data_IF_441936648816
#
_entry.id   IF_441936648816
#
_cell.length_a   1.000
_cell.length_b   1.000
_cell.length_c   1.000
_cell.angle_alpha   90.00
_cell.angle_beta   90.00
_cell.angle_gamma   90.00
#
_symmetry.space_group_name_H-M   'P 1'
#
loop_
_entity.id
_entity.type
_entity.pdbx_description
1 polymer ?
#
# COMPACT_ATOMS: atom_id res chain seq x y z
N UNK A 1 16.57 80.25 12.55
CA UNK A 1 16.82 80.60 14.10
C UNK A 1 15.49 80.45 14.72
N UNK A 2 15.26 80.22 15.75
CA UNK A 2 14.42 79.74 16.62
C UNK A 2 13.20 78.74 16.25
N UNK A 3 13.91 77.42 16.99
CA UNK A 3 13.33 76.96 18.24
C UNK A 3 12.11 76.77 18.90
N UNK A 4 11.03 75.35 18.45
CA UNK A 4 10.65 74.86 19.77
C UNK A 4 10.87 73.28 19.86
N UNK A 5 11.06 72.96 20.77
CA UNK A 5 10.73 71.68 21.50
C UNK A 5 9.30 71.32 22.36
N UNK A 6 8.45 70.24 21.82
CA UNK A 6 7.48 70.05 22.93
C UNK A 6 7.20 68.32 22.70
N UNK A 7 7.91 68.42 24.00
CA UNK A 7 7.11 66.90 24.48
C UNK A 7 6.05 66.57 24.47
N UNK A 8 5.53 65.16 24.44
CA UNK A 8 4.62 64.42 24.67
C UNK A 8 4.84 63.01 24.96
N UNK A 9 4.90 62.93 26.14
CA UNK A 9 4.59 61.53 26.30
C UNK A 9 4.22 60.39 25.69
N UNK A 10 5.45 58.97 25.90
CA UNK A 10 4.78 57.83 26.46
C UNK A 10 3.84 56.90 26.30
N UNK A 11 4.27 55.66 25.75
CA UNK A 11 3.22 54.77 26.15
C UNK A 11 4.58 53.37 26.27
N UNK A 12 4.10 53.21 27.01
CA UNK A 12 4.78 51.58 27.34
C UNK A 12 4.17 50.41 26.46
N UNK A 13 4.71 49.00 26.79
CA UNK A 13 4.44 48.06 25.92
C UNK A 13 5.69 46.91 26.27
N UNK A 14 5.24 46.26 27.67
CA UNK A 14 6.01 45.93 27.70
C UNK A 14 5.40 44.21 27.11
N UNK A 15 6.40 43.73 26.15
CA UNK A 15 6.36 42.33 25.83
C UNK A 15 6.93 41.15 26.87
N UNK A 16 5.89 40.91 27.40
CA UNK A 16 5.94 39.57 28.21
C UNK A 16 6.45 37.93 27.82
N UNK A 17 7.25 38.03 28.32
CA UNK A 17 7.98 36.40 28.94
C UNK A 17 6.71 35.17 27.66
N UNK A 18 7.72 34.97 26.58
CA UNK A 18 7.04 33.54 26.05
C UNK A 18 8.42 32.49 26.20
N UNK A 19 7.36 32.21 27.52
CA UNK A 19 8.65 31.06 27.81
C UNK A 19 8.28 29.71 27.08
N UNK A 20 9.53 29.79 26.35
CA UNK A 20 9.29 28.08 25.42
C UNK A 20 9.37 26.96 26.76
N UNK A 21 8.27 26.79 26.61
CA UNK A 21 8.14 25.31 27.23
C UNK A 21 8.83 24.65 26.21
N UNK A 22 10.22 24.21 26.79
CA UNK A 22 10.44 22.73 26.09
C UNK A 22 9.56 22.03 26.60
N UNK A 23 8.41 21.69 25.43
CA UNK A 23 7.88 20.36 25.42
C UNK A 23 9.16 19.48 25.70
N UNK A 24 9.41 18.56 27.01
CA UNK A 24 10.65 17.49 27.41
C UNK A 24 9.43 16.38 26.68
N UNK A 25 9.73 15.87 25.30
CA UNK A 25 9.97 14.64 24.76
C UNK A 25 9.72 13.35 26.10
N UNK A 26 8.74 13.33 26.59
CA UNK A 26 8.85 12.01 27.97
C UNK A 26 9.56 11.04 27.01
N UNK A 27 10.74 10.98 26.81
CA UNK A 27 11.48 9.06 26.84
C UNK A 27 10.46 8.51 27.87
N UNK A 28 8.75 8.49 27.81
CA UNK A 28 8.41 7.32 28.87
C UNK A 28 8.79 6.13 28.08
N UNK A 29 8.87 5.43 29.59
CA UNK A 29 8.97 3.86 29.64
C UNK A 29 8.06 3.02 28.45
N UNK A 30 8.88 2.04 27.50
CA UNK A 30 8.01 1.66 26.38
C UNK A 30 6.58 1.05 26.91
N UNK A 31 5.42 1.90 26.51
CA UNK A 31 4.34 1.40 27.30
C UNK A 31 3.85 0.55 26.64
N UNK A 32 3.24 -1.18 26.69
CA UNK A 32 2.45 -2.02 26.49
C UNK A 32 1.99 -1.94 25.24
N UNK A 33 1.74 -3.33 24.89
CA UNK A 33 3.18 -4.36 24.35
C UNK A 33 4.24 -3.62 23.87
N UNK A 34 5.73 -4.31 24.43
CA UNK A 34 6.33 -3.90 22.79
C UNK A 34 6.19 -4.09 21.81
N UNK A 35 6.67 -3.31 21.09
CA UNK A 35 6.46 -3.91 19.21
C UNK A 35 6.90 -4.92 18.87
N UNK A 36 8.03 -5.87 19.67
CA UNK A 36 8.00 -7.23 18.93
C UNK A 36 7.31 -8.47 19.64
N UNK A 37 6.48 -7.67 20.46
CA UNK A 37 5.27 -8.55 21.11
C UNK A 37 4.10 -8.18 20.24
N UNK A 38 4.24 -7.17 19.84
CA UNK A 38 2.73 -6.80 18.84
C UNK A 38 2.42 -7.59 17.60
N UNK A 39 3.73 -7.48 17.04
CA UNK A 39 4.63 -8.32 15.88
C UNK A 39 4.25 -9.62 15.81
N UNK A 40 4.38 -10.38 16.72
CA UNK A 40 4.45 -11.89 16.72
C UNK A 40 2.81 -12.53 17.18
N UNK A 41 2.13 -11.44 17.88
CA UNK A 41 0.46 -11.62 18.24
C UNK A 41 0.07 -11.60 16.90
N UNK A 42 0.29 -10.39 16.06
CA UNK A 42 -0.65 -10.11 15.13
C UNK A 42 -0.06 -10.96 13.79
N UNK A 43 1.33 -11.28 14.00
CA UNK A 43 1.40 -12.95 13.21
C UNK A 43 0.40 -13.91 13.23
N UNK A 44 0.68 -14.54 14.35
CA UNK A 44 0.01 -15.48 14.89
C UNK A 44 -1.65 -15.74 14.72
N UNK A 45 -2.04 -14.46 15.13
CA UNK A 45 -3.28 -14.16 14.45
C UNK A 45 -3.90 -14.37 13.20
N UNK A 46 -3.28 -13.29 12.33
CA UNK A 46 -3.68 -13.66 10.98
C UNK A 46 -3.41 -14.94 10.08
N UNK A 47 -2.01 -15.57 10.35
CA UNK A 47 -2.15 -17.38 10.10
C UNK A 47 -3.30 -17.90 10.50
N UNK A 48 -4.24 -17.42 11.42
CA UNK A 48 -5.79 -18.00 11.36
C UNK A 48 -6.64 -17.45 10.93
N UNK A 49 -6.64 -16.33 10.92
CA UNK A 49 -8.12 -15.33 10.80
C UNK A 49 -7.98 -14.81 9.03
N UNK A 50 -6.67 -15.12 8.24
CA UNK A 50 -6.78 -14.67 6.68
C UNK A 50 -5.54 -15.67 6.48
N UNK A 51 -5.78 -16.92 6.36
CA UNK A 51 -4.76 -18.10 5.43
C UNK A 51 -4.02 -17.69 4.22
N UNK A 52 -2.68 -17.66 3.79
CA UNK A 52 -1.96 -16.77 2.82
C UNK A 52 -1.75 -16.12 2.76
N UNK A 53 -2.00 -14.94 4.06
CA UNK A 53 -1.33 -13.82 3.73
C UNK A 53 -0.61 -13.36 4.82
N UNK A 54 0.51 -13.03 4.56
CA UNK A 54 2.28 -13.08 5.14
C UNK A 54 2.25 -12.06 5.51
N UNK A 55 2.12 -11.43 7.18
CA UNK A 55 2.44 -10.42 7.89
C UNK A 55 3.90 -10.12 7.60
N UNK A 56 4.13 -9.01 7.12
CA UNK A 56 5.81 -8.61 6.98
C UNK A 56 6.13 -7.62 7.36
N UNK A 57 5.66 -7.05 8.27
CA UNK A 57 5.87 -6.09 9.15
C UNK A 57 4.75 -5.44 9.89
N UNK A 58 4.63 -4.96 10.91
CA UNK A 58 3.59 -3.91 11.85
C UNK A 58 4.64 -3.13 12.53
N UNK A 59 3.80 -1.67 12.53
CA UNK A 59 3.92 -0.28 13.11
C UNK A 59 3.25 0.15 14.14
N UNK A 60 3.90 -0.11 15.55
CA UNK A 60 3.04 0.53 16.59
C UNK A 60 2.81 2.02 15.92
N UNK A 61 1.12 2.74 16.89
CA UNK A 61 1.27 3.91 16.40
C UNK A 61 1.13 4.55 17.50
N UNK A 62 1.08 3.72 18.83
CA UNK A 62 0.36 4.58 20.19
C UNK A 62 0.13 3.19 21.52
N UNK A 63 0.17 3.53 22.41
CA UNK A 63 0.46 2.45 23.69
C UNK A 63 -1.14 2.00 23.51
N UNK A 64 -1.06 0.60 24.63
CA UNK A 64 -2.66 0.47 24.56
C UNK A 64 -3.36 1.66 25.48
N UNK A 65 -4.68 1.91 24.72
CA UNK A 65 -6.07 2.78 25.16
C UNK A 65 -6.99 1.78 26.08
N UNK A 66 -6.85 2.13 26.95
CA UNK A 66 -8.15 1.78 27.77
C UNK A 66 -9.63 1.89 27.10
N UNK A 67 -10.44 0.69 26.25
CA UNK A 67 -11.89 0.80 26.03
C UNK A 67 -13.08 0.37 27.34
N UNK A 68 -14.16 1.34 26.71
CA UNK A 68 -15.32 1.35 27.18
C UNK A 68 -15.99 0.08 25.59
N UNK A 69 -17.50 -0.67 26.24
CA UNK A 69 -17.64 -1.41 25.86
C UNK A 69 -18.30 -1.20 24.18
N UNK A 70 -19.03 0.02 23.77
CA UNK A 70 -19.13 1.22 22.85
C UNK A 70 -17.90 1.03 21.81
N UNK A 71 -16.99 1.02 22.23
CA UNK A 71 -15.88 1.14 21.17
C UNK A 71 -15.08 -0.88 21.12
N UNK A 72 -15.63 -1.33 21.44
CA UNK A 72 -15.18 -3.04 21.15
C UNK A 72 -16.11 -3.36 19.76
N UNK A 73 -15.44 -4.52 18.58
CA UNK A 73 -15.61 -4.21 17.62
C UNK A 73 -17.12 -5.68 17.88
N UNK A 74 -18.20 -5.61 16.96
CA UNK A 74 -19.21 -6.45 16.90
C UNK A 74 -19.20 -7.85 17.81
N UNK A 75 -17.51 -8.74 16.89
CA UNK A 75 -17.01 -9.99 17.84
C UNK A 75 -16.83 -9.70 19.25
N UNK A 76 -16.69 -8.83 19.96
CA UNK A 76 -16.57 -8.86 21.55
C UNK A 76 -17.78 -8.41 21.99
N UNK A 77 -18.67 -7.42 21.49
CA UNK A 77 -19.41 -6.94 22.02
C UNK A 77 -20.80 -7.59 22.98
N UNK A 78 -20.40 -8.95 23.00
CA UNK A 78 -21.10 -10.04 23.57
C UNK A 78 -20.65 -10.20 24.90
N UNK A 79 -19.29 -9.72 25.45
CA UNK A 79 -18.91 -9.97 26.62
C UNK A 79 -19.47 -9.10 27.68
N UNK A 80 -20.46 -9.71 28.54
CA UNK A 80 -20.64 -9.45 29.51
C UNK A 80 -19.79 -8.17 31.28
N UNK A 81 -18.72 -8.37 30.38
CA UNK A 81 -17.40 -7.71 31.22
C UNK A 81 -16.58 -6.86 30.29
N UNK A 82 -16.80 -5.40 29.59
CA UNK A 82 -16.05 -4.92 29.25
C UNK A 82 -14.92 -4.37 29.60
N UNK A 83 -14.94 -4.92 30.82
CA UNK A 83 -13.53 -4.33 31.99
C UNK A 83 -12.33 -4.95 31.64
N UNK A 84 -11.46 -4.46 31.59
CA UNK A 84 -9.90 -4.86 30.89
C UNK A 84 -9.62 -4.71 29.68
N UNK A 85 -10.47 -4.56 28.54
CA UNK A 85 -9.90 -4.39 27.32
C UNK A 85 -9.07 -3.15 26.80
N UNK A 86 -8.09 -3.05 26.00
CA UNK A 86 -7.67 -2.00 25.32
C UNK A 86 -7.01 -2.44 24.35
N UNK A 87 -7.41 -1.30 23.52
CA UNK A 87 -6.74 -1.35 22.19
C UNK A 87 -4.82 -0.88 21.58
N UNK A 88 -4.77 -1.23 20.57
CA UNK A 88 -3.08 -0.44 20.01
C UNK A 88 -3.61 -0.34 18.95
N UNK A 89 -3.23 1.67 18.62
CA UNK A 89 -3.42 1.80 17.28
C UNK A 89 -2.15 1.11 16.23
N UNK A 90 -1.84 0.72 15.31
CA UNK A 90 -0.80 -0.14 14.66
C UNK A 90 -1.00 -0.07 13.18
N UNK A 91 -0.24 -0.02 12.24
CA UNK A 91 0.07 -0.22 10.69
C UNK A 91 0.44 -1.53 10.66
N UNK A 92 -0.67 -1.94 9.70
CA UNK A 92 -0.30 -3.64 9.83
C UNK A 92 0.44 -4.04 7.89
N UNK A 93 1.44 -4.33 7.28
CA UNK A 93 1.59 -4.57 6.57
C UNK A 93 1.58 -5.84 6.55
N UNK A 94 0.76 -6.41 5.06
CA UNK A 94 0.92 -7.61 4.37
C UNK A 94 1.84 -7.88 3.40
N UNK A 95 2.63 -8.76 3.14
CA UNK A 95 3.44 -8.97 2.03
C UNK A 95 2.77 -9.42 0.57
N UNK A 96 2.65 -8.96 -0.01
CA UNK A 96 2.16 -9.77 -1.54
C UNK A 96 3.14 -9.20 -2.66
N UNK A 97 3.92 -10.63 -3.24
CA UNK A 97 5.40 -10.40 -3.27
C UNK A 97 6.10 -9.46 -3.38
N UNK A 98 5.80 -7.93 -4.24
CA UNK A 98 7.24 -6.54 -4.67
C UNK A 98 6.24 -5.93 -3.81
N UNK A 99 4.94 -5.95 -3.56
CA UNK A 99 4.23 -4.67 -2.69
C UNK A 99 3.88 -5.21 -1.36
N UNK A 100 2.97 -4.00 -0.66
CA UNK A 100 2.88 -4.41 0.54
C UNK A 100 1.25 -4.01 0.48
N UNK A 101 0.50 -4.84 1.20
CA UNK A 101 -1.15 -3.92 1.56
C UNK A 101 -0.61 -3.74 2.99
N UNK A 102 -1.33 -2.15 3.26
CA UNK A 102 -0.39 -1.59 4.46
C UNK A 102 -2.46 -1.27 5.18
N UNK A 103 -2.21 -1.72 6.03
CA UNK A 103 -3.67 -1.56 7.22
C UNK A 103 -3.16 -0.33 7.83
N UNK A 104 -3.40 0.95 7.42
CA UNK A 104 -2.97 2.17 8.40
C UNK A 104 -4.12 1.95 9.36
N UNK A 105 -3.86 2.76 11.24
CA UNK A 105 -4.48 2.93 11.66
C UNK A 105 -5.25 1.67 12.50
N UNK A 106 -5.16 0.92 11.93
CA UNK A 106 -5.74 -0.91 12.49
C UNK A 106 -5.81 -0.73 14.04
N UNK A 107 -6.65 -1.28 14.64
CA UNK A 107 -7.00 -1.63 15.99
C UNK A 107 -6.66 -2.89 16.41
N UNK A 108 -5.66 -3.25 17.36
CA UNK A 108 -5.37 -4.32 18.04
C UNK A 108 -6.03 -4.26 19.46
N UNK A 109 -7.07 -5.37 19.97
CA UNK A 109 -7.68 -5.39 20.97
C UNK A 109 -6.90 -6.56 21.59
N UNK A 110 -6.81 -6.07 23.12
CA UNK A 110 -6.27 -6.89 24.10
C UNK A 110 -6.77 -7.38 25.24
N UNK A 111 -7.43 -8.23 25.85
CA UNK A 111 -7.57 -8.47 27.09
C UNK A 111 -6.20 -9.44 28.09
N UNK A 112 -6.38 -8.38 29.30
CA UNK A 112 -5.80 -9.47 29.93
C UNK A 112 -4.20 -10.06 29.32
N UNK A 113 -3.73 -8.78 28.67
CA UNK A 113 -2.97 -8.94 27.54
C UNK A 113 -2.34 -10.60 26.78
N UNK A 114 -3.71 -10.81 26.23
CA UNK A 114 -3.57 -11.71 25.07
C UNK A 114 -4.93 -11.28 24.22
N UNK A 115 -3.98 -10.94 22.60
CA UNK A 115 -5.04 -10.70 22.05
C UNK A 115 -5.71 -11.20 21.69
N UNK A 116 -7.07 -10.02 21.32
CA UNK A 116 -8.33 -10.84 21.49
C UNK A 116 -9.02 -10.80 19.68
N UNK A 117 -9.15 -9.57 18.91
CA UNK A 117 -9.41 -9.28 17.61
C UNK A 117 -8.57 -8.59 16.81
N UNK A 118 -8.39 -8.21 16.02
CA UNK A 118 -7.91 -7.18 14.93
C UNK A 118 -8.83 -6.41 13.91
N UNK A 119 -9.11 -5.24 13.90
CA UNK A 119 -9.59 -4.56 13.46
C UNK A 119 -9.15 -3.69 12.15
N UNK A 120 -8.68 -4.28 11.29
CA UNK A 120 -7.74 -3.33 9.62
C UNK A 120 -8.71 -2.26 9.58
N UNK A 121 -7.94 -1.38 9.48
CA UNK A 121 -7.92 0.19 9.33
C UNK A 121 -7.87 0.59 7.83
N UNK A 122 -7.58 1.56 7.36
CA UNK A 122 -7.88 2.01 5.86
C UNK A 122 -6.29 1.23 4.75
N UNK A 123 -7.09 0.72 3.45
CA UNK A 123 -5.98 0.52 3.22
C UNK A 123 -5.07 0.75 1.98
N UNK A 124 -3.88 0.87 1.86
CA UNK A 124 -2.92 1.46 1.74
C UNK A 124 -2.28 1.21 0.61
N UNK A 125 -1.50 0.95 -0.43
CA UNK A 125 -0.68 -0.02 -1.18
C UNK A 125 0.92 0.80 -1.09
N UNK A 126 2.02 0.21 -1.01
CA UNK A 126 3.36 0.51 -1.47
C UNK A 126 3.88 -0.33 -2.24
N UNK A 127 5.54 -0.10 -2.60
CA UNK A 127 5.74 -0.80 -3.33
C UNK A 127 7.12 -1.00 -2.49
N UNK A 128 7.92 -2.44 -2.62
CA UNK A 128 9.00 -2.54 -1.91
C UNK A 128 10.52 -1.99 -2.50
N UNK A 129 11.14 -1.62 -2.00
CA UNK A 129 12.42 -1.25 -2.43
C UNK A 129 12.83 -2.04 -3.62
N UNK A 130 13.51 -1.82 -4.52
CA UNK A 130 13.66 -2.39 -5.86
C UNK A 130 12.27 -2.85 -6.98
N UNK A 131 11.60 -2.77 -6.28
CA UNK A 131 10.04 -2.71 -7.45
C UNK A 131 9.84 -4.39 -7.53
N UNK A 132 8.94 -3.31 -8.97
CA UNK A 132 8.49 -5.75 -9.51
C UNK A 132 9.69 -5.75 -10.33
N UNK A 133 10.74 -6.81 -10.23
CA UNK A 133 11.06 -7.03 -11.32
C UNK A 133 10.57 -7.16 -12.74
N UNK A 134 11.63 -6.80 -13.66
CA UNK A 134 11.26 -6.77 -15.34
C UNK A 134 11.07 -8.12 -15.76
N UNK A 135 10.07 -8.62 -16.57
CA UNK A 135 10.06 -10.27 -16.77
C UNK A 135 11.10 -10.52 -18.17
N UNK A 136 11.42 -11.54 -18.20
CA UNK A 136 12.46 -11.71 -18.93
C UNK A 136 11.93 -11.55 -20.90
N UNK A 137 12.45 -11.41 -21.79
CA UNK A 137 12.13 -11.61 -22.99
C UNK A 137 11.21 -12.71 -23.42
N UNK A 138 11.53 -13.71 -22.92
CA UNK A 138 10.61 -15.24 -23.18
C UNK A 138 9.51 -15.23 -22.31
N UNK A 139 9.19 -14.34 -21.29
CA UNK A 139 8.20 -14.29 -20.17
C UNK A 139 7.41 -13.37 -20.30
N UNK A 140 7.89 -12.26 -21.20
CA UNK A 140 7.14 -11.15 -22.18
C UNK A 140 6.34 -12.09 -23.62
N UNK A 141 7.38 -12.73 -24.18
CA UNK A 141 6.27 -13.53 -25.41
C UNK A 141 5.58 -14.40 -24.82
N UNK A 142 5.54 -14.91 -23.91
CA UNK A 142 4.52 -16.13 -23.67
C UNK A 142 3.74 -15.88 -23.42
N UNK A 143 3.12 -14.57 -22.17
CA UNK A 143 2.59 -13.73 -21.48
C UNK A 143 1.22 -13.21 -22.83
N UNK A 144 2.18 -12.74 -24.28
CA UNK A 144 1.66 -11.70 -24.68
C UNK A 144 1.09 -13.15 -25.80
N UNK A 145 1.74 -13.99 -26.43
CA UNK A 145 1.04 -15.15 -27.30
C UNK A 145 -0.22 -15.35 -26.09
N UNK A 146 -0.24 -15.72 -24.79
CA UNK A 146 -1.30 -16.37 -23.94
C UNK A 146 -2.75 -16.05 -23.90
N UNK A 147 -2.12 -14.12 -24.19
CA UNK A 147 -3.06 -13.33 -24.03
C UNK A 147 -4.23 -12.95 -25.33
N UNK A 148 -3.06 -12.73 -26.45
CA UNK A 148 -4.06 -13.22 -27.76
C UNK A 148 -4.73 -14.46 -28.47
N UNK A 149 -3.66 -15.56 -27.62
CA UNK A 149 -4.78 -16.63 -27.75
C UNK A 149 -6.49 -16.87 -26.81
N UNK A 150 -6.77 -15.68 -25.99
CA UNK A 150 -7.60 -15.63 -25.28
C UNK A 150 -8.30 -14.30 -25.96
N UNK A 151 -7.74 -13.93 -27.07
CA UNK A 151 -9.33 -13.05 -28.06
C UNK A 151 -9.49 -13.82 -28.73
N UNK A 152 -10.91 -13.39 -28.94
CA UNK A 152 -11.74 -14.21 -30.34
C UNK A 152 -11.66 -13.64 -31.71
N UNK A 153 -11.50 -15.00 -32.08
CA UNK A 153 -11.40 -14.57 -33.53
C UNK A 153 -9.55 -14.83 -34.15
N UNK A 154 -9.01 -15.19 -32.88
CA UNK A 154 -7.28 -15.29 -32.92
C UNK A 154 -7.31 -16.53 -32.90
N UNK A 155 -6.29 -17.29 -33.92
CA UNK A 155 -6.16 -18.63 -33.71
C UNK A 155 -4.74 -18.94 -33.44
N UNK A 156 -3.51 -17.71 -34.07
CA UNK A 156 -2.48 -18.37 -33.47
C UNK A 156 -1.81 -16.81 -33.23
N UNK A 157 -1.32 -16.42 -32.84
CA UNK A 157 -0.01 -15.49 -32.39
C UNK A 157 1.22 -15.68 -32.21
N UNK A 158 2.59 -14.92 -33.21
CA UNK A 158 3.44 -14.94 -33.13
C UNK A 158 4.54 -13.56 -32.56
N UNK A 159 4.84 -13.76 -31.55
CA UNK A 159 5.20 -12.30 -30.82
C UNK A 159 6.84 -12.34 -30.76
N UNK A 160 7.42 -10.83 -31.73
CA UNK A 160 8.78 -10.83 -31.26
C UNK A 160 8.94 -9.72 -30.62
N UNK A 161 9.66 -9.34 -29.47
CA UNK A 161 9.93 -8.47 -28.38
C UNK A 161 11.12 -7.92 -29.43
N UNK A 162 10.85 -6.52 -29.43
CA UNK A 162 11.84 -5.71 -29.97
C UNK A 162 12.46 -4.19 -28.98
N UNK A 163 11.93 -4.06 -28.02
CA UNK A 163 12.03 -3.30 -27.18
C UNK A 163 11.13 -3.09 -25.51
N UNK A 164 12.22 -3.15 -24.41
CA UNK A 164 11.38 -3.12 -23.45
C UNK A 164 11.37 -1.76 -22.73
N UNK A 165 10.75 -0.93 -22.05
CA UNK A 165 10.98 -0.07 -21.08
C UNK A 165 11.44 -0.85 -19.47
N UNK A 166 11.48 0.22 -18.86
CA UNK A 166 11.99 -0.13 -17.49
C UNK A 166 10.18 -0.04 -16.41
N UNK A 167 10.33 -1.01 -15.63
CA UNK A 167 8.86 -1.11 -14.84
C UNK A 167 8.92 -0.06 -13.98
N UNK A 168 7.92 0.68 -13.74
CA UNK A 168 7.77 2.10 -12.90
C UNK A 168 6.08 1.79 -12.39
N UNK A 169 6.36 2.17 -10.82
CA UNK A 169 5.06 2.55 -10.14
C UNK A 169 4.22 3.41 -10.87
N UNK A 170 3.15 3.07 -11.00
CA UNK A 170 1.53 3.90 -11.92
C UNK A 170 0.48 3.60 -11.23
N UNK A 171 0.01 4.46 -10.16
CA UNK A 171 -1.01 4.41 -9.00
C UNK A 171 -0.42 2.98 -8.57
N UNK A 172 -1.35 2.02 -8.00
CA UNK A 172 -1.46 0.94 -7.41
C UNK A 172 -1.04 -0.43 -7.90
N UNK A 173 -0.68 -0.20 -9.17
CA UNK A 173 0.00 -1.19 -10.16
C UNK A 173 1.68 -0.88 -10.98
N UNK A 174 2.20 -1.76 -10.98
CA UNK A 174 3.55 -1.52 -11.77
C UNK A 174 3.53 -1.23 -13.16
N UNK A 175 3.75 -1.11 -14.19
CA UNK A 175 3.65 -0.93 -15.47
C UNK A 175 5.02 -0.72 -16.08
N UNK A 176 4.45 -1.99 -17.44
CA UNK A 176 6.15 -1.91 -18.23
C UNK A 176 5.64 -1.96 -19.63
N UNK A 177 6.40 -1.10 -20.53
CA UNK A 177 5.57 -0.80 -21.80
C UNK A 177 6.82 -1.70 -22.77
N UNK A 178 6.28 -2.45 -23.50
CA UNK A 178 6.62 -3.58 -24.55
C UNK A 178 6.44 -2.62 -26.21
N UNK A 179 7.91 -2.68 -27.14
CA UNK A 179 7.60 -2.80 -27.87
C UNK A 179 7.64 -4.00 -28.51
N UNK A 180 7.06 -4.45 -29.71
CA UNK A 180 6.85 -6.21 -30.17
C UNK A 180 6.36 -6.14 -31.58
N UNK A 181 6.77 -6.82 -32.01
CA UNK A 181 5.74 -7.27 -33.48
C UNK A 181 5.48 -8.35 -33.80
N UNK A 182 3.67 -8.63 -33.75
CA UNK A 182 3.03 -9.28 -33.16
C UNK A 182 2.41 -9.50 -34.96
N UNK A 183 2.44 -11.28 -35.21
CA UNK A 183 1.58 -12.03 -36.36
C UNK A 183 0.32 -12.46 -35.94
N UNK A 184 -0.99 -12.36 -35.90
CA UNK A 184 -1.81 -13.10 -35.87
C UNK A 184 -2.23 -13.48 -37.08
N UNK A 185 -2.95 -14.98 -36.75
CA UNK A 185 -3.47 -15.77 -37.53
C UNK A 185 -5.17 -15.65 -37.07
N UNK A 186 -6.16 -15.55 -37.62
CA UNK A 186 -7.21 -15.49 -37.62
C UNK A 186 -8.20 -16.99 -37.98
N UNK A 187 -9.41 -16.97 -37.37
CA UNK A 187 -9.96 -18.02 -37.72
C UNK A 187 -10.70 -17.85 -39.31
N UNK A 188 -11.15 -16.87 -39.79
CA UNK A 188 -11.34 -16.85 -41.00
C UNK A 188 -10.06 -16.79 -42.17
N UNK A 189 -9.10 -17.48 -41.77
CA UNK A 189 -7.98 -17.70 -42.65
C UNK A 189 -7.09 -16.59 -42.92
N UNK A 190 -7.63 -15.41 -42.29
CA UNK A 190 -6.78 -14.14 -42.23
C UNK A 190 -5.38 -13.74 -41.97
N UNK A 191 -4.69 -12.90 -41.83
CA UNK A 191 -3.30 -12.68 -41.55
C UNK A 191 -2.44 -11.43 -41.27
N UNK A 192 -2.72 -11.05 -39.90
CA UNK A 192 -2.38 -9.39 -39.83
C UNK A 192 -0.86 -9.43 -39.30
N UNK A 193 0.06 -8.81 -39.59
CA UNK A 193 1.23 -8.24 -38.92
C UNK A 193 0.93 -7.15 -38.79
N UNK A 194 2.00 -6.56 -37.12
CA UNK A 194 1.56 -5.43 -36.65
C UNK A 194 3.40 -5.20 -35.97
N UNK A 195 3.85 -4.31 -36.94
CA UNK A 195 5.53 -3.98 -36.70
C UNK A 195 6.01 -3.65 -35.25
N UNK A 196 5.33 -2.35 -35.24
CA UNK A 196 5.35 -1.35 -33.75
C UNK A 196 4.39 -1.72 -32.85
N UNK A 197 3.81 -2.37 -32.17
CA UNK A 197 2.64 -2.45 -30.96
C UNK A 197 3.36 -1.99 -29.63
N UNK A 198 3.26 -0.87 -29.22
CA UNK A 198 3.12 -0.90 -27.96
C UNK A 198 1.47 -1.46 -27.16
N UNK A 199 2.48 -2.10 -26.39
CA UNK A 199 1.88 -3.19 -25.08
C UNK A 199 2.17 -2.91 -23.79
N UNK A 200 1.32 -2.80 -23.04
CA UNK A 200 1.44 -2.63 -21.52
C UNK A 200 0.90 -4.07 -20.57
N UNK A 201 2.24 -4.42 -19.70
CA UNK A 201 1.81 -5.16 -18.68
C UNK A 201 1.67 -4.49 -17.70
N UNK A 202 0.94 -5.18 -16.92
CA UNK A 202 1.16 -4.59 -15.54
C UNK A 202 1.07 -5.54 -14.44
N UNK A 203 1.63 -5.54 -13.44
CA UNK A 203 1.80 -6.34 -12.66
C UNK A 203 1.08 -5.69 -11.05
N UNK A 204 0.43 -6.31 -10.52
CA UNK A 204 0.10 -6.06 -9.14
C UNK A 204 0.92 -6.04 -7.93
N UNK A 205 2.37 -6.96 -8.37
CA UNK A 205 3.30 -7.06 -7.38
C UNK A 205 3.35 -8.36 -6.90
N UNK A 206 2.95 -9.58 -7.69
CA UNK A 206 2.87 -10.78 -7.82
C UNK A 206 3.43 -11.28 -8.67
N UNK A 207 2.69 -10.94 -10.24
CA UNK A 207 2.99 -11.15 -11.71
C UNK A 207 2.46 -10.57 -13.02
N UNK A 208 3.07 -10.44 -13.71
CA UNK A 208 2.71 -9.73 -14.89
C UNK A 208 2.18 -10.31 -15.85
N UNK A 209 1.00 -9.46 -16.16
CA UNK A 209 -0.17 -9.42 -16.74
C UNK A 209 -0.42 -9.13 -18.47
N UNK A 210 -0.61 -8.85 -19.42
CA UNK A 210 -1.37 -7.94 -20.61
C UNK A 210 -2.32 -7.42 -19.97
N UNK A 211 -2.29 -5.81 -20.05
CA UNK A 211 -3.08 -4.95 -19.94
C UNK A 211 -4.40 -4.98 -20.81
N UNK A 212 -5.23 -5.68 -21.30
CA UNK A 212 -6.20 -6.48 -21.96
C UNK A 212 -6.61 -5.11 -22.68
N UNK A 213 -7.03 -4.04 -22.82
CA UNK A 213 -7.49 -2.75 -23.13
C UNK A 213 -6.05 -2.62 -24.46
N UNK A 214 -4.45 -2.70 -24.30
CA UNK A 214 -3.81 -2.55 -25.15
C UNK A 214 -3.68 -3.69 -26.17
N UNK A 215 -4.21 -4.80 -26.02
CA UNK A 215 -4.29 -6.19 -27.08
C UNK A 215 -4.79 -6.24 -28.71
N UNK A 216 -5.08 -5.09 -28.70
CA UNK A 216 -6.02 -4.83 -29.87
C UNK A 216 -5.52 -3.24 -30.69
N UNK A 217 -5.31 -2.62 -31.71
CA UNK A 217 -5.20 -1.51 -31.88
C UNK A 217 -6.86 -0.83 -31.48
N UNK A 218 -7.36 0.47 -31.04
CA UNK A 218 -8.19 1.29 -30.85
C UNK A 218 -8.70 1.15 -32.30
N UNK A 219 -10.13 0.68 -32.42
CA UNK A 219 -10.95 1.40 -33.84
C UNK A 219 -11.04 0.36 -35.52
N UNK A 220 -10.76 -0.94 -34.68
CA UNK A 220 -11.19 -2.08 -35.95
C UNK A 220 -12.28 -2.68 -35.30
#
# INVERSE_FOLDING_TARGET
MRRQLNHVRLVLMLLLAGTATLTTLSAGAGGWPPQARLFRDVERHAKKQWPGRKVGYVKKLGDCQKVGPEQLPEQLSGNKSPRGFCFVTADIYFEHGYRYDIHRGSRVFYRKRRLQAVELGELQRAWKEGGMPAPTPEEITTLLQAAYSGVDGITKASVEVMETGRPRPHGDVYRLTVVAKVHLGRQDGSSQQLDKMLLILESEGSQWQVAPQHLLPPGK
#
